data_IF_986347252313
#
_entry.id   IF_986347252313
#
_cell.length_a   1.000
_cell.length_b   1.000
_cell.length_c   1.000
_cell.angle_alpha   90.00
_cell.angle_beta   90.00
_cell.angle_gamma   90.00
#
_symmetry.space_group_name_H-M   'P 1'
#
loop_
_entity.id
_entity.type
_entity.pdbx_description
1 polymer ?
#
# COMPACT_ATOMS: atom_id res chain seq x y z
N UNK A 1 -15.27 -22.05 -6.48
CA UNK A 1 -16.13 -20.84 -7.25
C UNK A 1 -17.10 -20.82 -5.67
N UNK A 2 -17.15 -19.40 -5.54
CA UNK A 2 -18.43 -19.13 -4.39
C UNK A 2 -19.90 -19.68 -4.60
N UNK A 3 -20.88 -20.23 -3.79
CA UNK A 3 -22.04 -20.40 -3.70
C UNK A 3 -22.46 -19.11 -4.20
N UNK A 4 -23.73 -19.07 -5.45
CA UNK A 4 -24.68 -17.59 -5.21
C UNK A 4 -25.23 -17.64 -4.19
N UNK A 5 -25.45 -17.80 -3.20
CA UNK A 5 -26.01 -17.56 -1.82
C UNK A 5 -25.24 -16.66 -0.91
N UNK A 6 -23.95 -17.05 -0.75
CA UNK A 6 -22.40 -16.20 -0.14
C UNK A 6 -22.30 -15.23 -0.85
N UNK A 7 -22.42 -15.45 -2.54
CA UNK A 7 -21.93 -14.13 -2.99
C UNK A 7 -22.89 -13.07 -2.63
N UNK A 8 -24.05 -13.05 -2.45
CA UNK A 8 -25.28 -12.12 -2.57
C UNK A 8 -24.76 -11.61 -1.37
N UNK A 9 -24.89 -12.40 -0.15
CA UNK A 9 -24.47 -11.66 1.28
C UNK A 9 -22.97 -11.20 1.15
N UNK A 10 -21.98 -11.18 0.21
CA UNK A 10 -20.73 -10.68 0.36
C UNK A 10 -21.18 -9.40 -0.42
N UNK A 11 -21.91 -9.25 -1.55
CA UNK A 11 -22.52 -7.72 -2.18
C UNK A 11 -23.00 -6.76 -0.99
N UNK A 12 -23.89 -7.58 -0.23
CA UNK A 12 -24.66 -6.75 0.66
C UNK A 12 -23.58 -6.13 2.03
N UNK A 13 -22.60 -7.51 2.17
CA UNK A 13 -21.48 -6.52 3.01
C UNK A 13 -20.44 -5.70 2.39
N UNK A 14 -20.21 -6.15 1.19
CA UNK A 14 -19.32 -4.80 0.18
C UNK A 14 -20.35 -3.55 0.36
N UNK A 15 -21.67 -3.54 -0.18
CA UNK A 15 -22.04 -2.21 0.29
C UNK A 15 -22.17 -1.61 1.39
N UNK A 16 -22.79 -2.39 2.30
CA UNK A 16 -22.65 -1.85 3.34
C UNK A 16 -21.50 -1.13 4.06
N UNK A 17 -19.82 -1.76 3.83
CA UNK A 17 -18.56 -1.12 4.21
C UNK A 17 -18.32 0.22 3.31
N UNK A 18 -18.51 0.09 2.11
CA UNK A 18 -18.38 1.10 0.91
C UNK A 18 -19.53 2.35 1.76
N UNK A 19 -21.17 1.84 1.88
CA UNK A 19 -21.39 2.95 2.22
C UNK A 19 -21.53 3.92 4.04
N UNK A 20 -20.31 3.33 4.75
CA UNK A 20 -19.61 3.57 6.19
C UNK A 20 -18.49 3.43 6.39
N UNK A 21 -17.76 3.93 5.41
CA UNK A 21 -16.07 4.37 5.41
C UNK A 21 -15.66 4.95 6.60
N UNK A 22 -14.64 4.54 6.90
CA UNK A 22 -13.79 5.49 8.07
C UNK A 22 -12.20 5.19 7.92
N UNK A 23 -11.54 6.66 7.94
CA UNK A 23 -10.03 7.04 7.96
C UNK A 23 -9.16 6.27 8.85
N UNK A 24 -8.47 5.86 8.50
CA UNK A 24 -7.26 5.45 9.28
C UNK A 24 -7.02 5.93 10.78
N UNK A 25 -6.64 4.74 11.56
CA UNK A 25 -7.05 5.09 12.98
C UNK A 25 -8.66 5.25 13.65
N UNK A 26 -9.19 5.34 12.91
CA UNK A 26 -10.57 5.63 13.52
C UNK A 26 -11.74 4.62 12.52
N UNK A 27 -11.00 3.47 12.24
CA UNK A 27 -11.94 2.41 11.99
C UNK A 27 -12.39 1.68 12.80
N UNK A 28 -13.30 2.20 13.59
CA UNK A 28 -14.27 1.62 14.93
C UNK A 28 -15.49 0.55 14.60
N UNK A 29 -16.60 1.59 13.83
CA UNK A 29 -17.34 0.19 13.62
C UNK A 29 -16.81 -0.45 12.60
N UNK A 30 -16.30 -0.19 11.30
CA UNK A 30 -15.91 -1.00 10.60
C UNK A 30 -15.17 -2.60 11.29
N UNK A 31 -14.42 -2.10 12.25
CA UNK A 31 -13.49 -3.04 13.13
C UNK A 31 -14.92 -4.16 14.03
N UNK A 32 -15.86 -3.50 14.41
CA UNK A 32 -17.11 -3.81 14.93
C UNK A 32 -18.10 -4.88 14.39
N UNK A 33 -18.13 -4.51 12.99
CA UNK A 33 -18.88 -4.76 12.44
C UNK A 33 -18.42 -6.59 11.51
N UNK A 34 -16.79 -6.10 11.50
CA UNK A 34 -15.69 -7.42 10.96
C UNK A 34 -16.04 -8.24 11.79
N UNK A 35 -16.04 -7.63 13.37
CA UNK A 35 -15.49 -8.54 14.60
C UNK A 35 -17.23 -9.17 14.78
N UNK A 36 -18.13 -8.71 14.75
CA UNK A 36 -19.56 -9.24 14.48
C UNK A 36 -19.48 -10.47 13.46
N UNK A 37 -19.38 -10.31 12.14
CA UNK A 37 -19.19 -11.26 11.26
C UNK A 37 -18.63 -12.82 11.57
N UNK A 38 -17.22 -12.09 12.24
CA UNK A 38 -16.22 -13.28 12.42
C UNK A 38 -16.67 -14.56 13.72
N UNK A 39 -17.70 -13.46 14.98
CA UNK A 39 -18.20 -14.07 15.54
C UNK A 39 -19.64 -14.79 15.63
N UNK A 40 -20.34 -14.62 14.53
CA UNK A 40 -21.59 -15.18 14.00
C UNK A 40 -21.36 -16.53 13.43
N UNK A 41 -20.07 -16.56 12.38
CA UNK A 41 -19.23 -17.37 12.34
C UNK A 41 -18.65 -18.37 13.00
N UNK A 42 -18.07 -18.03 14.47
CA UNK A 42 -17.72 -18.98 15.05
C UNK A 42 -16.05 -19.03 15.03
N UNK A 43 -15.80 -18.23 14.19
CA UNK A 43 -14.07 -17.54 13.72
C UNK A 43 -13.86 -17.14 15.49
N UNK A 44 -12.32 -17.98 15.42
CA UNK A 44 -11.56 -17.00 16.80
C UNK A 44 -10.56 -15.99 16.67
N UNK A 45 -11.17 -14.29 17.28
CA UNK A 45 -10.72 -13.66 16.91
C UNK A 45 -9.59 -13.50 17.94
N UNK A 46 -8.04 -13.31 17.89
CA UNK A 46 -7.02 -13.37 18.95
C UNK A 46 -7.12 -12.12 19.47
N UNK A 47 -6.51 -12.67 20.84
CA UNK A 47 -6.56 -10.89 21.69
C UNK A 47 -5.72 -10.01 21.54
N UNK A 48 -5.97 -9.12 20.76
CA UNK A 48 -4.91 -8.04 20.65
C UNK A 48 -5.29 -6.65 21.27
N UNK A 49 -4.28 -5.64 21.49
CA UNK A 49 -3.95 -4.55 22.02
C UNK A 49 -4.29 -3.40 20.34
N UNK A 50 -4.73 -3.55 19.48
CA UNK A 50 -5.32 -3.00 18.49
C UNK A 50 -6.57 -2.26 18.82
N UNK A 51 -6.05 -0.75 18.30
CA UNK A 51 -7.29 0.18 18.22
C UNK A 51 -8.22 0.16 17.45
N UNK A 52 -8.08 -0.47 16.28
CA UNK A 52 -8.94 -1.10 15.68
C UNK A 52 -8.02 -1.72 14.08
N UNK A 53 -9.39 -2.52 13.94
CA UNK A 53 -8.67 -3.48 13.11
C UNK A 53 -8.26 -4.69 14.03
N UNK A 54 -8.05 -6.11 13.38
CA UNK A 54 -7.85 -7.55 14.35
C UNK A 54 -7.57 -8.52 13.63
N UNK A 55 -6.62 -9.35 14.26
CA UNK A 55 -6.16 -10.61 14.02
C UNK A 55 -7.21 -12.38 14.40
N UNK A 56 -7.44 -12.63 13.55
CA UNK A 56 -8.63 -13.74 13.35
C UNK A 56 -7.64 -15.10 13.15
N UNK A 57 -8.36 -16.21 13.84
CA UNK A 57 -7.40 -17.22 12.92
C UNK A 57 -8.76 -18.64 12.95
N UNK A 58 -8.03 -19.56 11.75
CA UNK A 58 -9.16 -20.92 11.52
C UNK A 58 -7.92 -22.22 11.40
N UNK A 59 -8.32 -23.22 12.16
CA UNK A 59 -7.68 -24.34 12.05
C UNK A 59 -6.30 -24.51 13.21
N UNK A 60 -5.68 -25.30 13.42
CA UNK A 60 -4.41 -25.32 14.00
C UNK A 60 -3.56 -26.17 13.83
N UNK A 61 -2.72 -25.90 14.35
CA UNK A 61 -0.81 -26.54 14.51
C UNK A 61 -0.51 -25.61 13.23
N UNK A 62 1.02 -26.15 12.60
CA UNK A 62 1.54 -25.75 11.37
C UNK A 62 1.66 -26.96 10.22
N UNK A 63 1.66 -25.95 9.22
CA UNK A 63 1.90 -24.20 8.88
C UNK A 63 0.95 -23.57 9.58
N UNK A 64 1.28 -21.94 9.66
CA UNK A 64 0.90 -20.90 9.64
C UNK A 64 0.97 -20.28 8.98
N UNK A 65 -0.26 -19.89 7.68
CA UNK A 65 -0.41 -18.84 6.70
C UNK A 65 -0.97 -17.63 7.50
N UNK A 66 -0.78 -16.28 6.58
CA UNK A 66 -2.00 -15.27 6.76
C UNK A 66 -2.02 -14.96 5.54
N UNK A 67 -3.47 -14.22 5.34
CA UNK A 67 -4.43 -13.84 4.77
C UNK A 67 -4.27 -12.43 5.37
N UNK A 68 -3.87 -11.11 4.69
CA UNK A 68 -4.34 -9.93 5.13
C UNK A 68 -5.09 -8.83 3.79
N UNK A 69 -6.09 -8.10 4.88
CA UNK A 69 -6.99 -7.31 3.72
C UNK A 69 -6.72 -5.67 4.90
N UNK A 70 -6.44 -4.66 4.36
CA UNK A 70 -6.83 -3.17 4.76
C UNK A 70 -8.34 -3.33 5.02
N UNK A 71 -8.48 -2.22 5.94
CA UNK A 71 -9.90 -1.88 5.89
C UNK A 71 -10.04 -0.19 6.39
N UNK A 72 -9.17 0.80 6.08
CA UNK A 72 -9.17 2.12 6.16
C UNK A 72 -9.87 2.96 4.74
N UNK A 73 -10.49 3.97 5.01
CA UNK A 73 -10.91 4.63 4.02
C UNK A 73 -9.93 5.81 3.34
N UNK A 74 -10.13 6.99 2.72
CA UNK A 74 -9.44 8.48 2.47
C UNK A 74 -10.48 9.25 2.60
N UNK A 75 -9.59 10.47 3.00
CA UNK A 75 -10.84 11.83 3.15
C UNK A 75 -11.23 12.36 1.62
N UNK A 76 -11.99 11.61 0.72
CA UNK A 76 -12.12 11.86 -0.23
C UNK A 76 -14.17 12.00 -0.29
N UNK A 77 -14.43 13.10 -1.13
CA UNK A 77 -15.94 13.45 -0.74
C UNK A 77 -16.24 12.72 -2.39
N UNK A 78 -16.82 11.68 -2.11
CA UNK A 78 -17.44 10.77 -3.47
C UNK A 78 -18.41 11.24 -3.94
N UNK A 79 -17.84 10.67 -5.46
CA UNK A 79 -18.80 11.42 -6.89
C UNK A 79 -19.27 10.18 -7.61
N UNK A 80 -19.23 9.18 -6.62
CA UNK A 80 -19.68 7.89 -8.28
C UNK A 80 -21.16 7.84 -7.97
N UNK A 81 -21.52 8.02 -7.39
CA UNK A 81 -23.50 8.09 -7.70
C UNK A 81 -23.95 6.95 -7.21
N UNK A 82 -23.38 6.54 -6.50
CA UNK A 82 -24.10 4.55 -6.41
C UNK A 82 -25.42 4.37 -5.49
N UNK A 83 -26.28 3.68 -5.72
CA UNK A 83 -27.25 3.67 -4.81
C UNK A 83 -26.45 3.29 -3.02
N UNK A 84 -25.32 2.54 -2.90
CA UNK A 84 -24.37 2.97 -1.48
C UNK A 84 -23.40 3.48 -1.69
N UNK A 85 -23.37 4.71 -1.89
CA UNK A 85 -22.60 5.73 -1.31
C UNK A 85 -22.43 6.05 -0.51
N UNK A 86 -21.29 6.63 -0.12
CA UNK A 86 -20.64 7.08 1.54
C UNK A 86 -21.91 8.08 2.06
N UNK A 87 -22.27 7.38 3.11
CA UNK A 87 -23.18 8.33 4.18
C UNK A 87 -22.02 9.21 5.55
N UNK A 88 -20.69 8.64 5.17
CA UNK A 88 -19.83 9.62 5.58
C UNK A 88 -19.10 10.86 5.07
N UNK A 89 -20.09 11.35 4.86
CA UNK A 89 -19.29 13.23 3.59
C UNK A 89 -18.27 13.46 3.90
N UNK A 90 -17.17 13.06 2.93
CA UNK A 90 -15.60 13.81 2.71
C UNK A 90 -14.93 12.68 3.15
N UNK A 91 -15.47 11.31 3.22
CA UNK A 91 -15.01 9.69 3.41
C UNK A 91 -15.42 8.94 2.19
N UNK A 92 -14.37 7.93 1.63
CA UNK A 92 -15.02 7.39 0.60
C UNK A 92 -13.62 6.20 0.32
N UNK A 93 -14.08 4.78 0.27
CA UNK A 93 -13.83 3.75 -0.18
C UNK A 93 -12.94 3.72 -1.17
N UNK A 94 -12.50 4.70 -1.50
CA UNK A 94 -11.50 5.17 -2.84
C UNK A 94 -10.05 4.42 -3.55
N UNK A 95 -9.68 3.61 -2.10
CA UNK A 95 -9.04 2.74 -2.53
C UNK A 95 -9.14 1.43 -2.71
N UNK A 96 -10.71 0.86 -2.46
CA UNK A 96 -11.34 -0.69 -2.53
C UNK A 96 -10.80 -1.68 -1.20
N UNK A 97 -10.71 -0.73 -0.09
CA UNK A 97 -10.21 -1.44 0.72
C UNK A 97 -11.73 -2.32 1.36
N UNK A 98 -13.04 -1.77 1.34
CA UNK A 98 -13.99 -2.56 1.23
C UNK A 98 -14.22 -3.91 -0.12
N UNK A 99 -13.71 -3.76 -0.62
CA UNK A 99 -13.34 -4.80 -1.25
C UNK A 99 -12.53 -5.92 -0.79
N UNK A 100 -11.55 -5.20 -0.56
CA UNK A 100 -10.59 -6.33 0.20
C UNK A 100 -11.06 -7.10 1.28
N UNK A 101 -11.72 -5.90 2.20
CA UNK A 101 -12.03 -6.58 4.11
C UNK A 101 -12.90 -7.86 3.14
N UNK A 102 -13.87 -7.44 2.36
CA UNK A 102 -14.91 -8.37 2.35
C UNK A 102 -14.78 -9.78 1.40
N UNK A 103 -13.82 -9.72 0.66
CA UNK A 103 -13.68 -10.87 0.09
C UNK A 103 -12.94 -11.76 1.51
N UNK A 104 -12.13 -11.27 2.39
CA UNK A 104 -11.00 -12.22 3.23
C UNK A 104 -12.12 -12.47 4.24
N UNK A 105 -13.84 -11.53 4.21
CA UNK A 105 -14.42 -12.29 5.00
C UNK A 105 -14.92 -13.67 4.48
N UNK A 106 -14.90 -13.64 3.23
CA UNK A 106 -15.75 -14.39 2.20
C UNK A 106 -15.15 -15.91 2.49
N UNK A 107 -13.71 -15.76 1.90
CA UNK A 107 -12.79 -16.78 2.47
C UNK A 107 -12.51 -17.12 3.72
N UNK A 108 -12.71 -16.42 5.02
CA UNK A 108 -12.86 -16.66 6.49
C UNK A 108 -13.99 -18.00 6.34
N UNK A 109 -15.21 -17.34 6.24
CA UNK A 109 -16.38 -18.40 6.04
C UNK A 109 -16.17 -19.23 5.35
N UNK A 110 -15.95 -20.04 4.18
CA UNK A 110 -16.13 -21.07 3.54
C UNK A 110 -14.53 -21.76 4.20
N UNK A 111 -13.21 -21.27 4.56
CA UNK A 111 -12.01 -21.90 5.78
C UNK A 111 -12.75 -22.29 6.82
N UNK A 112 -13.80 -21.86 7.42
CA UNK A 112 -14.35 -22.31 8.64
C UNK A 112 -14.93 -23.41 8.34
N UNK A 113 -15.91 -23.42 7.14
CA UNK A 113 -17.10 -23.99 7.34
C UNK A 113 -16.36 -25.62 7.06
N UNK A 114 -14.86 -25.29 6.49
CA UNK A 114 -13.84 -26.62 6.03
C UNK A 114 -12.82 -26.79 7.16
N UNK A 115 -13.07 -26.16 8.06
CA UNK A 115 -11.71 -25.94 9.20
C UNK A 115 -10.74 -27.67 9.60
N UNK A 116 -12.19 -28.74 9.76
CA UNK A 116 -11.52 -29.91 10.15
C UNK A 116 -10.83 -30.51 8.83
N UNK A 117 -10.60 -29.95 7.05
CA UNK A 117 -9.91 -30.21 6.24
C UNK A 117 -8.45 -29.25 6.18
N UNK A 118 -8.16 -28.45 6.96
CA UNK A 118 -7.26 -27.87 6.97
C UNK A 118 -5.89 -28.53 7.41
N UNK A 119 -5.03 -27.96 6.98
CA UNK A 119 -3.40 -28.90 7.21
C UNK A 119 -2.37 -27.80 8.36
N UNK A 120 -3.36 -26.82 8.95
CA UNK A 120 -2.20 -26.18 9.35
C UNK A 120 -3.10 -24.62 9.60
N UNK A 121 -2.74 -23.76 10.29
CA UNK A 121 -3.75 -22.24 10.56
C UNK A 121 -3.42 -21.32 9.78
N UNK A 122 -4.52 -20.62 9.09
CA UNK A 122 -4.97 -19.72 8.95
C UNK A 122 -5.17 -18.52 9.56
N UNK A 123 -4.55 -17.62 9.85
CA UNK A 123 -4.28 -16.33 10.42
C UNK A 123 -4.73 -15.06 9.47
N UNK A 124 -5.90 -14.58 9.75
CA UNK A 124 -7.00 -13.52 9.48
C UNK A 124 -6.74 -12.18 9.91
N UNK A 125 -5.71 -11.27 9.10
CA UNK A 125 -5.39 -9.93 9.41
C UNK A 125 -6.31 -8.98 8.78
N UNK A 126 -6.71 -8.57 9.39
CA UNK A 126 -7.83 -6.67 8.62
C UNK A 126 -7.16 -5.96 9.57
N UNK A 127 -6.58 -5.34 8.87
CA UNK A 127 -5.32 -4.25 9.15
C UNK A 127 -6.12 -3.11 9.07
N UNK A 128 -5.98 -1.98 9.90
CA UNK A 128 -5.76 -0.59 9.86
C UNK A 128 -5.15 0.22 9.27
N UNK A 129 -5.29 1.91 9.15
CA UNK A 129 -4.22 2.39 8.58
C UNK A 129 -3.42 2.29 7.45
N UNK A 130 -3.53 1.71 6.60
CA UNK A 130 -3.18 1.21 5.34
C UNK A 130 -2.70 3.00 4.55
N UNK A 131 -3.05 3.28 4.50
CA UNK A 131 -3.03 4.95 4.03
C UNK A 131 -2.22 5.73 4.68
N UNK A 132 -1.42 5.50 5.62
CA UNK A 132 -1.03 6.48 6.35
C UNK A 132 0.23 5.27 6.70
N UNK A 133 0.80 4.29 6.31
CA UNK A 133 1.95 3.11 6.27
C UNK A 133 2.13 2.33 7.83
N UNK A 134 1.32 2.63 8.38
CA UNK A 134 1.66 2.08 10.01
C UNK A 134 0.80 1.19 10.39
N UNK A 135 -0.24 0.42 9.82
CA UNK A 135 -1.26 -0.38 10.28
C UNK A 135 -0.25 -1.79 9.93
N UNK A 136 0.33 -2.08 9.26
CA UNK A 136 1.35 -2.97 9.26
C UNK A 136 2.40 -3.37 10.23
N UNK A 137 2.98 -2.21 10.51
CA UNK A 137 3.56 -2.12 12.06
C UNK A 137 2.62 -2.43 12.96
N UNK A 138 2.11 -1.64 13.17
CA UNK A 138 0.96 -2.09 14.25
C UNK A 138 0.37 -3.34 14.68
N UNK A 139 0.33 -4.42 13.31
CA UNK A 139 -0.20 -5.66 13.59
C UNK A 139 1.28 -6.01 14.29
N UNK A 140 1.96 -6.12 13.61
CA UNK A 140 3.50 -6.67 13.57
C UNK A 140 4.00 -6.96 14.79
N UNK A 141 3.77 -5.25 15.37
CA UNK A 141 3.87 -5.37 17.22
C UNK A 141 2.91 -6.08 17.96
N UNK A 142 2.20 -6.43 17.78
CA UNK A 142 0.77 -7.37 18.60
C UNK A 142 1.91 -8.48 18.59
N UNK A 143 2.98 -8.82 18.24
CA UNK A 143 3.35 -10.33 18.00
C UNK A 143 2.51 -11.38 17.45
N UNK A 144 1.14 -11.17 17.40
CA UNK A 144 0.77 -12.47 17.07
C UNK A 144 0.67 -12.87 15.35
N UNK A 145 1.37 -12.62 14.78
CA UNK A 145 1.54 -13.22 13.30
C UNK A 145 3.40 -13.61 13.13
N UNK A 146 4.02 -13.23 14.32
CA UNK A 146 5.45 -13.63 14.78
C UNK A 146 5.74 -14.89 14.83
N UNK A 147 4.82 -16.02 14.44
CA UNK A 147 4.56 -17.53 13.69
C UNK A 147 4.50 -17.78 12.37
N UNK A 148 4.10 -17.16 11.61
CA UNK A 148 3.47 -16.88 10.47
C UNK A 148 4.82 -17.44 9.14
N UNK A 149 4.72 -18.31 8.77
CA UNK A 149 5.39 -18.98 7.11
C UNK A 149 5.84 -18.05 6.03
N UNK A 150 4.23 -17.24 5.71
CA UNK A 150 3.97 -16.58 4.58
C UNK A 150 2.70 -15.35 4.64
N UNK A 151 3.17 -14.82 4.15
CA UNK A 151 1.49 -13.31 4.20
C UNK A 151 1.09 -13.18 2.91
N UNK A 152 0.04 -13.58 2.78
CA UNK A 152 -0.90 -13.26 1.44
C UNK A 152 -1.66 -12.07 1.66
N UNK A 153 -2.10 -11.53 0.22
CA UNK A 153 -2.59 -10.02 0.11
C UNK A 153 -2.67 -10.12 -1.24
N UNK A 154 -3.63 -9.03 -1.38
CA UNK A 154 -3.92 -8.23 -3.23
C UNK A 154 -4.16 -6.94 -2.76
N UNK A 155 -4.09 -6.32 -3.85
CA UNK A 155 -4.91 -4.83 -4.20
C UNK A 155 -5.67 -4.98 -5.35
N UNK A 156 -6.81 -4.27 -5.16
CA UNK A 156 -7.72 -4.09 -6.36
C UNK A 156 -7.23 -3.21 -7.27
N UNK A 157 -6.97 -3.65 -8.76
CA UNK A 157 -6.62 -2.53 -9.67
C UNK A 157 -7.67 -2.30 -10.76
N UNK A 158 -8.33 -1.17 -10.51
CA UNK A 158 -9.34 -0.94 -11.42
C UNK A 158 -9.52 -0.60 -13.39
N UNK A 159 -8.20 -0.14 -13.23
CA UNK A 159 -7.43 -0.40 -14.48
C UNK A 159 -7.10 -1.87 -15.51
N UNK A 160 -7.36 -2.95 -14.59
CA UNK A 160 -7.15 -4.08 -14.91
C UNK A 160 -8.49 -4.40 -14.85
N UNK A 161 -8.95 -5.14 -16.49
CA UNK A 161 -11.00 -5.66 -16.30
C UNK A 161 -10.90 -6.37 -15.19
N UNK A 162 -12.23 -6.04 -14.74
CA UNK A 162 -12.58 -6.94 -13.38
C UNK A 162 -12.13 -9.01 -13.89
N UNK A 163 -11.98 -9.37 -12.68
CA UNK A 163 -11.59 -10.70 -12.60
C UNK A 163 -10.13 -10.85 -13.15
N UNK A 164 -9.15 -10.20 -13.70
CA UNK A 164 -8.13 -10.74 -14.17
C UNK A 164 -7.17 -10.63 -12.71
N UNK A 165 -6.46 -11.84 -12.50
CA UNK A 165 -5.10 -11.81 -11.76
C UNK A 165 -3.51 -11.65 -12.39
N UNK A 166 -3.00 -10.36 -11.60
CA UNK A 166 -1.83 -9.80 -11.93
C UNK A 166 -0.82 -10.78 -10.83
N UNK A 167 0.00 -11.41 -11.04
CA UNK A 167 0.82 -12.19 -10.47
C UNK A 167 2.37 -11.84 -11.15
N UNK A 168 3.14 -11.19 -10.41
CA UNK A 168 4.79 -11.07 -11.01
C UNK A 168 5.51 -11.62 -9.54
N UNK A 169 6.83 -11.64 -9.60
CA UNK A 169 7.92 -12.01 -8.87
C UNK A 169 8.26 -10.93 -8.62
N UNK A 170 9.64 -10.72 -7.51
CA UNK A 170 10.30 -9.45 -7.82
C UNK A 170 9.21 -7.92 -6.83
N UNK A 171 9.85 -7.31 -7.54
CA UNK A 171 9.14 -5.57 -7.01
C UNK A 171 7.73 -5.93 -7.91
N UNK A 172 6.75 -5.50 -6.98
CA UNK A 172 4.92 -5.35 -7.30
C UNK A 172 4.94 -4.21 -7.21
N UNK A 173 5.19 -2.95 -5.99
CA UNK A 173 4.84 -1.92 -5.83
C UNK A 173 6.55 -1.34 -5.43
N UNK A 174 6.15 0.70 -5.44
CA UNK A 174 7.68 1.15 -5.13
C UNK A 174 7.88 1.18 -3.69
N UNK A 175 8.74 1.14 -3.78
CA UNK A 175 9.26 1.71 -2.46
C UNK A 175 9.31 3.15 -2.26
N UNK A 176 8.97 3.48 -1.37
CA UNK A 176 8.36 5.15 -1.18
C UNK A 176 9.09 6.06 -0.18
N UNK A 177 9.36 6.90 -0.50
CA UNK A 177 10.24 7.93 0.55
C UNK A 177 9.49 9.34 0.14
N UNK A 178 9.30 10.23 0.88
CA UNK A 178 8.87 11.54 1.79
C UNK A 178 9.77 11.94 1.95
N UNK A 179 10.35 12.80 1.28
CA UNK A 179 11.99 14.56 1.68
C UNK A 179 10.96 15.42 1.91
N UNK A 180 11.91 16.14 2.89
CA UNK A 180 11.66 18.24 3.35
C UNK A 180 13.14 17.92 3.18
N UNK A 181 13.52 19.38 2.23
CA UNK A 181 14.52 19.99 2.52
C UNK A 181 14.76 21.37 3.30
N UNK A 182 15.04 21.46 4.24
CA UNK A 182 15.12 22.69 4.90
C UNK A 182 16.57 23.61 4.38
N UNK A 183 16.65 25.11 3.67
CA UNK A 183 17.70 25.38 3.75
C UNK A 183 17.69 26.69 4.31
N UNK A 184 18.76 27.09 4.93
CA UNK A 184 19.03 28.60 5.95
C UNK A 184 20.23 29.19 5.42
N UNK A 185 20.29 30.49 5.42
CA UNK A 185 21.38 31.11 4.76
C UNK A 185 21.28 32.64 5.74
N UNK A 186 22.05 33.84 5.24
CA UNK A 186 21.61 35.12 5.99
C UNK A 186 21.02 36.16 4.41
N UNK A 187 19.79 36.38 4.46
CA UNK A 187 19.16 36.93 3.63
C UNK A 187 19.47 38.87 3.53
N UNK A 188 19.68 39.44 2.09
CA UNK A 188 20.11 40.81 2.02
C UNK A 188 19.29 41.72 1.16
N UNK A 189 18.98 42.80 0.72
CA UNK A 189 18.72 43.31 0.19
C UNK A 189 19.15 42.83 -1.91
N UNK A 190 17.92 42.57 -2.57
CA UNK A 190 18.29 42.44 -3.45
C UNK A 190 19.39 42.81 -4.48
N UNK A 191 19.36 44.13 -4.46
CA UNK A 191 20.81 44.81 -5.09
C UNK A 191 21.91 44.70 -4.75
N UNK A 192 22.08 43.90 -3.43
CA UNK A 192 22.90 43.60 -2.62
C UNK A 192 23.47 42.53 -2.39
N UNK A 193 23.66 41.18 -3.31
CA UNK A 193 23.65 39.97 -3.48
C UNK A 193 24.89 39.14 -2.88
N UNK A 194 26.00 40.11 -3.04
CA UNK A 194 26.85 39.62 -2.00
C UNK A 194 27.35 39.81 -0.59
N UNK A 195 26.07 40.42 0.06
CA UNK A 195 25.98 40.39 1.48
C UNK A 195 25.20 39.45 1.67
N UNK A 196 24.66 37.94 1.09
CA UNK A 196 24.04 37.15 1.38
C UNK A 196 23.85 36.32 1.00
N UNK A 197 23.34 35.28 0.90
CA UNK A 197 22.98 33.66 0.35
C UNK A 197 21.69 33.91 -0.52
N UNK A 198 22.10 33.11 -1.82
CA UNK A 198 20.74 32.89 -2.90
C UNK A 198 20.14 32.02 -2.41
N UNK A 199 18.97 31.91 -1.29
CA UNK A 199 18.64 30.70 -1.04
C UNK A 199 17.74 30.08 -2.82
N UNK A 200 17.28 30.96 -2.95
CA UNK A 200 16.37 30.84 -4.27
C UNK A 200 17.03 30.05 -5.46
N UNK A 201 18.39 30.79 -5.84
CA UNK A 201 19.64 30.20 -6.61
C UNK A 201 20.15 28.64 -6.25
N UNK A 202 20.19 28.19 -4.84
CA UNK A 202 20.37 27.33 -4.62
C UNK A 202 19.74 26.17 -4.30
N UNK A 203 18.47 26.70 -4.22
CA UNK A 203 17.18 25.98 -4.60
C UNK A 203 16.83 25.11 -6.01
N UNK A 204 16.73 26.19 -7.18
CA UNK A 204 16.95 25.88 -8.09
C UNK A 204 17.73 24.53 -8.58
N UNK A 205 19.08 25.08 -8.17
CA UNK A 205 20.83 24.31 -8.53
C UNK A 205 20.10 22.85 -8.30
N UNK A 206 19.60 22.96 -6.73
CA UNK A 206 19.55 21.28 -6.24
C UNK A 206 18.42 20.97 -6.81
N UNK A 207 17.39 21.49 -7.30
CA UNK A 207 16.05 20.78 -7.86
C UNK A 207 16.94 20.05 -9.26
N UNK A 208 17.68 21.05 -9.87
CA UNK A 208 18.37 20.77 -11.57
C UNK A 208 19.36 19.31 -11.39
N UNK A 209 20.03 19.38 -10.17
CA UNK A 209 21.54 18.24 -9.53
C UNK A 209 20.72 17.41 -9.52
N UNK A 210 19.21 17.31 -8.74
CA UNK A 210 18.60 15.86 -8.43
C UNK A 210 17.93 15.09 -9.46
N UNK A 211 18.08 15.60 -10.59
CA UNK A 211 17.74 14.85 -11.62
C UNK A 211 18.89 14.14 -12.61
N UNK A 212 20.20 14.11 -12.18
CA UNK A 212 21.57 13.61 -12.63
C UNK A 212 20.88 12.14 -11.99
N UNK A 213 20.52 12.00 -10.39
CA UNK A 213 20.45 11.19 -10.42
C UNK A 213 19.88 9.55 -11.35
N UNK A 214 18.38 9.82 -11.29
CA UNK A 214 18.00 8.99 -12.43
C UNK A 214 18.80 8.83 -13.87
N UNK A 215 19.10 10.16 -14.66
CA UNK A 215 19.74 9.65 -15.77
C UNK A 215 21.18 9.59 -16.08
N UNK A 216 21.96 9.49 -14.77
CA UNK A 216 23.34 9.16 -14.55
C UNK A 216 23.87 8.16 -13.83
N UNK A 217 23.37 7.96 -12.87
CA UNK A 217 23.47 7.29 -11.83
C UNK A 217 23.06 5.78 -12.03
N UNK A 218 21.81 5.56 -12.25
CA UNK A 218 21.05 4.66 -12.74
C UNK A 218 20.80 3.31 -13.56
N UNK A 219 20.75 1.84 -13.70
CA UNK A 219 20.95 1.73 -15.35
C UNK A 219 19.59 2.06 -15.87
N UNK A 220 19.49 2.10 -17.43
CA UNK A 220 18.28 2.83 -17.89
C UNK A 220 17.32 1.49 -18.16
N UNK A 221 17.70 0.11 -17.54
CA UNK A 221 16.95 -0.66 -17.21
C UNK A 221 16.64 -0.93 -15.90
N UNK A 222 16.39 -0.34 -14.98
CA UNK A 222 15.70 -0.09 -13.60
C UNK A 222 15.05 1.40 -13.67
N UNK A 223 14.31 1.13 -12.72
CA UNK A 223 13.62 2.14 -12.82
C UNK A 223 13.50 3.19 -11.40
N UNK A 224 13.45 4.26 -11.75
CA UNK A 224 13.41 5.23 -10.39
C UNK A 224 12.86 6.65 -10.91
N UNK A 225 12.43 7.22 -9.72
CA UNK A 225 11.75 8.68 -9.78
C UNK A 225 11.87 9.24 -8.50
N UNK A 226 12.71 10.73 -9.06
CA UNK A 226 12.61 11.44 -7.91
C UNK A 226 12.50 12.84 -8.24
N UNK A 227 11.13 13.15 -7.31
CA UNK A 227 10.64 14.16 -8.08
C UNK A 227 10.59 15.42 -6.63
N UNK A 228 11.09 17.00 -7.23
CA UNK A 228 10.63 18.15 -6.10
C UNK A 228 9.38 18.54 -6.21
N UNK A 229 8.16 18.27 -5.74
CA UNK A 229 6.55 18.54 -6.04
C UNK A 229 6.19 19.87 -5.35
N UNK A 230 7.19 20.63 -4.20
CA UNK A 230 6.78 21.92 -3.75
C UNK A 230 8.35 22.82 -3.50
N UNK A 231 8.20 24.01 -3.37
CA UNK A 231 9.26 24.75 -3.58
C UNK A 231 8.90 26.49 -2.54
N UNK A 232 8.79 26.46 -1.47
CA UNK A 232 8.59 27.49 -1.04
C UNK A 232 10.08 28.72 -0.78
N UNK A 233 10.19 29.77 -1.22
CA UNK A 233 11.52 30.86 -0.81
C UNK A 233 10.85 31.71 -1.32
N UNK A 234 11.54 32.98 -0.48
CA UNK A 234 11.11 34.60 -0.54
C UNK A 234 9.46 35.08 -0.27
N UNK A 235 9.45 36.18 0.01
CA UNK A 235 8.09 36.84 0.17
C UNK A 235 7.70 38.09 -0.31
N UNK A 236 9.11 39.00 -1.42
CA UNK A 236 9.11 40.03 -1.83
C UNK A 236 10.11 40.25 -2.69
N UNK A 237 9.51 40.84 -3.90
CA UNK A 237 10.33 41.30 -4.88
C UNK A 237 11.64 42.19 -4.75
N UNK A 238 12.09 42.50 -3.72
CA UNK A 238 13.67 43.08 -3.24
C UNK A 238 14.55 42.84 -2.51
N UNK A 239 14.44 41.13 -1.71
CA UNK A 239 15.31 40.46 -0.44
C UNK A 239 15.22 39.30 -0.70
N UNK A 240 16.63 39.24 -0.59
CA UNK A 240 16.91 37.65 -1.09
C UNK A 240 16.28 37.15 0.79
N UNK A 241 15.86 35.58 0.55
CA UNK A 241 15.40 34.82 1.70
C UNK A 241 16.47 34.49 2.59
N UNK A 242 15.84 34.54 4.02
CA UNK A 242 17.15 33.64 5.22
C UNK A 242 16.49 32.22 5.01
N UNK A 243 15.61 32.28 4.60
CA UNK A 243 15.10 30.18 4.37
C UNK A 243 14.45 30.13 3.35
N UNK A 244 14.53 28.68 2.52
CA UNK A 244 14.10 27.82 2.07
C UNK A 244 13.65 26.85 2.05
N UNK A 245 12.41 25.85 1.89
CA UNK A 245 12.42 24.72 1.62
C UNK A 245 11.62 24.12 0.79
N UNK A 246 12.01 22.72 -0.08
CA UNK A 246 11.86 22.09 -0.64
C UNK A 246 11.02 21.02 -0.40
N UNK A 247 10.07 19.85 -1.13
CA UNK A 247 9.47 18.77 -0.83
C UNK A 247 9.40 18.10 -1.94
N UNK A 248 8.94 16.74 -1.95
CA UNK A 248 9.22 15.79 -2.83
C UNK A 248 9.43 14.41 -2.26
N UNK A 249 9.68 13.22 -3.60
CA UNK A 249 9.13 12.17 -3.73
C UNK A 249 10.04 11.09 -4.49
N UNK A 250 10.59 10.03 -3.69
CA UNK A 250 11.53 8.89 -4.30
C UNK A 250 10.41 7.67 -4.74
N UNK A 251 10.79 7.35 -5.44
CA UNK A 251 9.91 5.70 -6.04
C UNK A 251 10.97 4.88 -6.12
N UNK A 252 11.00 3.31 -6.18
CA UNK A 252 12.21 3.01 -6.71
C UNK A 252 11.51 0.94 -6.68
N UNK A 253 11.78 0.36 -6.91
CA UNK A 253 11.41 -0.64 -7.70
C UNK A 253 12.44 -2.30 -7.52
N UNK A 254 13.77 -1.35 -6.82
CA UNK A 254 14.66 -2.53 -6.34
C UNK A 254 15.39 -1.76 -5.21
N UNK A 255 16.03 -2.75 -4.36
CA UNK A 255 16.57 -2.21 -3.17
C UNK A 255 18.20 -1.82 -3.11
N UNK A 256 18.87 -2.16 -4.15
CA UNK A 256 20.24 -1.44 -4.41
C UNK A 256 19.85 -0.28 -4.74
N UNK A 257 18.73 0.18 -6.24
CA UNK A 257 18.66 0.94 -6.66
C UNK A 257 18.01 2.42 -5.46
N UNK A 258 17.07 2.21 -4.57
CA UNK A 258 16.99 2.42 -3.52
C UNK A 258 18.10 2.85 -2.91
N UNK A 259 19.14 1.98 -2.40
CA UNK A 259 19.82 2.49 -1.84
C UNK A 259 20.96 3.78 -2.29
N UNK A 260 20.99 3.49 -3.60
CA UNK A 260 21.86 4.28 -4.31
C UNK A 260 20.93 5.42 -4.32
N UNK A 261 20.39 5.49 -4.59
CA UNK A 261 19.52 6.34 -4.81
C UNK A 261 19.39 7.99 -3.38
N UNK A 262 19.14 7.31 -2.79
CA UNK A 262 18.86 8.06 -1.28
C UNK A 262 20.52 8.08 -0.68
N UNK A 263 21.78 7.81 -1.37
CA UNK A 263 22.79 8.15 -0.72
C UNK A 263 23.35 9.12 -1.96
N UNK A 264 23.36 9.07 -3.52
CA UNK A 264 23.50 10.04 -4.00
C UNK A 264 22.24 11.56 -4.00
N UNK A 265 21.39 11.06 -3.27
CA UNK A 265 20.60 12.34 -3.14
C UNK A 265 21.17 12.85 -2.16
N UNK A 266 21.66 12.97 -1.33
CA UNK A 266 22.26 13.15 0.20
C UNK A 266 23.73 14.21 -0.30
N UNK A 267 24.32 13.38 -0.93
CA UNK A 267 25.29 13.90 -1.52
C UNK A 267 25.14 14.47 -2.36
N UNK A 268 24.15 14.66 -3.42
CA UNK A 268 24.11 15.90 -4.31
C UNK A 268 24.08 17.43 -3.41
N UNK A 269 22.42 17.05 -2.42
CA UNK A 269 22.28 17.91 -2.03
C UNK A 269 23.38 18.72 -0.92
N UNK A 270 24.10 18.03 -0.38
CA UNK A 270 25.01 18.59 0.24
C UNK A 270 25.98 19.17 -0.39
N UNK A 271 26.77 18.47 -1.55
CA UNK A 271 27.67 19.23 -2.13
C UNK A 271 27.06 20.96 -3.07
N UNK A 272 26.02 20.63 -3.21
CA UNK A 272 25.48 21.86 -3.84
C UNK A 272 24.99 22.78 -2.73
N UNK A 273 24.82 22.70 -1.77
CA UNK A 273 24.56 23.55 -0.83
C UNK A 273 25.65 24.04 0.20
N UNK A 274 27.01 23.10 0.09
CA UNK A 274 27.96 23.75 -0.20
C UNK A 274 28.75 24.60 -1.07
N UNK A 275 28.46 24.20 -2.34
CA UNK A 275 28.70 25.73 -3.36
C UNK A 275 28.19 26.63 -3.31
N UNK A 276 26.86 26.95 -2.65
CA UNK A 276 26.62 28.25 -2.21
C UNK A 276 26.28 28.14 -0.65
N UNK A 277 27.10 27.95 0.12
CA UNK A 277 27.81 28.24 1.23
C UNK A 277 25.93 28.54 2.16
N UNK A 278 25.49 27.22 2.15
CA UNK A 278 23.96 27.85 2.61
C UNK A 278 24.24 26.23 3.48
N UNK A 279 23.02 26.80 4.73
CA UNK A 279 23.08 25.00 5.51
C UNK A 279 22.21 24.49 5.02
N UNK A 280 21.85 23.05 5.30
CA UNK A 280 20.61 22.51 5.13
C UNK A 280 20.55 21.69 6.05
N UNK A 281 19.08 21.12 5.89
CA UNK A 281 18.71 19.93 6.93
C UNK A 281 17.93 18.86 5.98
N UNK A 282 17.94 17.70 5.99
CA UNK A 282 17.16 17.03 4.92
C UNK A 282 16.13 15.98 6.07
N UNK A 283 14.47 15.98 5.84
CA UNK A 283 14.47 15.12 6.57
C UNK A 283 13.36 14.15 5.49
N UNK A 284 13.39 12.85 6.26
CA UNK A 284 12.79 11.99 5.57
C UNK A 284 11.74 11.77 6.36
N UNK A 285 10.27 12.14 5.90
CA UNK A 285 8.82 12.40 6.61
C UNK A 285 8.10 11.05 6.05
N UNK A 286 8.18 10.06 5.59
CA UNK A 286 8.03 9.04 5.19
C UNK A 286 8.75 7.77 4.28
N UNK A 287 8.54 6.83 4.88
CA UNK A 287 9.71 5.53 4.12
C UNK A 287 8.49 4.40 4.30
N UNK A 288 8.42 3.83 3.02
CA UNK A 288 7.47 2.71 2.88
C UNK A 288 8.34 1.97 2.22
N UNK A 289 8.58 0.56 2.20
CA UNK A 289 9.51 -0.51 1.60
C UNK A 289 8.74 -0.93 0.48
N UNK A 290 9.55 -1.55 -0.55
CA UNK A 290 9.51 -2.40 -1.53
C UNK A 290 8.59 -3.48 -1.36
N UNK A 291 7.35 -3.26 -1.81
CA UNK A 291 6.40 -4.36 -1.74
C UNK A 291 6.81 -5.51 -2.78
N UNK A 292 7.82 -7.01 -2.32
CA UNK A 292 8.33 -7.81 -3.04
C UNK A 292 7.86 -9.11 -3.14
N UNK A 293 7.35 -9.53 -3.95
CA UNK A 293 6.96 -11.27 -4.54
C UNK A 293 8.31 -12.25 -3.86
N UNK A 294 8.16 -12.85 -3.43
CA UNK A 294 8.62 -13.75 -3.65
C UNK A 294 8.85 -14.96 -4.78
N UNK A 295 9.82 -15.40 -4.70
CA UNK A 295 9.93 -16.04 -6.04
C UNK A 295 9.44 -17.42 -6.31
N UNK A 296 9.76 -18.26 -5.43
CA UNK A 296 8.97 -19.69 -5.43
C UNK A 296 7.59 -19.75 -4.73
N UNK A 297 7.25 -19.04 -4.18
CA UNK A 297 6.01 -18.70 -3.58
C UNK A 297 4.87 -18.50 -4.78
N UNK A 298 5.29 -17.41 -5.49
CA UNK A 298 5.07 -16.36 -6.65
C UNK A 298 4.31 -17.49 -7.04
N UNK A 299 5.60 -18.36 -8.13
CA UNK A 299 5.47 -19.34 -9.25
C UNK A 299 4.54 -20.38 -8.66
N UNK A 300 4.61 -21.05 -7.28
CA UNK A 300 4.03 -22.02 -6.73
C UNK A 300 2.57 -21.58 -7.02
N UNK A 301 2.01 -20.26 -6.47
CA UNK A 301 0.50 -19.59 -6.14
C UNK A 301 0.31 -19.43 -8.01
N UNK A 302 1.08 -18.69 -8.80
CA UNK A 302 0.43 -19.01 -10.16
C UNK A 302 0.11 -19.84 -10.89
N UNK A 303 0.89 -20.91 -10.53
CA UNK A 303 0.90 -22.50 -11.15
C UNK A 303 -0.09 -22.77 -10.74
N UNK A 304 -0.77 -22.66 -9.66
CA UNK A 304 -2.20 -22.93 -8.86
C UNK A 304 -3.32 -22.50 -9.45
N UNK A 305 -3.04 -20.76 -9.75
CA UNK A 305 -4.11 -19.67 -10.40
C UNK A 305 -4.50 -20.49 -11.36
N UNK A 306 -3.38 -20.24 -12.32
CA UNK A 306 -3.42 -20.76 -13.51
C UNK A 306 -4.49 -22.48 -14.26
N UNK A 307 -4.54 -23.56 -13.03
CA UNK A 307 -5.98 -24.24 -13.10
C UNK A 307 -6.69 -23.99 -12.67
N UNK A 308 -7.29 -22.62 -12.86
CA UNK A 308 -8.90 -23.22 -12.09
C UNK A 308 -9.28 -21.77 -12.53
N UNK A 309 -8.37 -20.50 -13.31
CA UNK A 309 -8.49 -19.40 -13.69
C UNK A 309 -7.79 -19.40 -14.71
N UNK A 310 -8.83 -18.79 -16.04
CA UNK A 310 -7.84 -18.51 -17.07
C UNK A 310 -7.37 -17.18 -17.52
N UNK A 311 -7.75 -16.28 -16.42
CA UNK A 311 -7.29 -14.26 -16.84
C UNK A 311 -5.95 -14.26 -15.63
N UNK A 312 -5.13 -15.06 -15.90
CA UNK A 312 -4.41 -15.11 -15.23
C UNK A 312 -3.16 -13.82 -16.20
N UNK A 313 -2.32 -12.65 -15.64
CA UNK A 313 -1.24 -11.96 -16.25
C UNK A 313 0.22 -11.31 -15.67
N UNK A 314 0.99 -11.18 -16.11
CA UNK A 314 2.16 -10.84 -15.56
C UNK A 314 2.23 -8.91 -15.86
N UNK A 315 1.70 -8.61 -14.22
CA UNK A 315 1.43 -7.19 -14.67
C UNK A 315 2.58 -6.19 -14.78
N UNK A 316 2.92 -5.20 -14.86
CA UNK A 316 3.58 -4.12 -14.94
C UNK A 316 3.68 -3.72 -12.48
N UNK A 317 4.57 -3.10 -12.55
CA UNK A 317 4.79 -2.49 -11.20
C UNK A 317 4.09 -1.48 -11.52
N UNK A 318 3.21 -1.31 -9.80
CA UNK A 318 2.50 0.05 -9.26
C UNK A 318 3.48 0.80 -8.92
N UNK A 319 3.18 2.25 -9.43
CA UNK A 319 4.60 3.32 -8.71
C UNK A 319 3.67 3.30 -6.99
N UNK A 320 3.00 3.17 -6.70
CA UNK A 320 1.98 3.29 -5.31
C UNK A 320 3.06 2.54 -4.18
N UNK A 321 2.96 3.01 -3.23
CA UNK A 321 3.54 2.52 -1.99
C UNK A 321 2.19 1.35 -1.18
N UNK A 322 2.98 0.36 -0.61
CA UNK A 322 1.99 -0.54 0.45
C UNK A 322 3.08 -1.02 1.66
N UNK A 323 2.00 -0.47 2.76
CA UNK A 323 2.48 -1.05 4.28
C UNK A 323 2.71 -2.52 4.04
N UNK A 324 2.13 -3.00 3.26
CA UNK A 324 2.21 -4.58 3.04
C UNK A 324 3.98 -5.24 3.25
N UNK A 325 4.29 -4.91 3.03
CA UNK A 325 5.76 -5.08 2.57
C UNK A 325 6.47 -4.90 4.05
N UNK A 326 5.76 -4.73 4.87
CA UNK A 326 6.46 -4.61 6.32
C UNK A 326 6.08 -6.21 6.82
N UNK A 327 5.04 -7.13 6.44
CA UNK A 327 5.26 -8.09 6.79
C UNK A 327 6.25 -9.05 5.85
N UNK A 328 6.93 -8.68 4.89
CA UNK A 328 8.14 -9.18 4.37
C UNK A 328 9.58 -9.38 4.92
N UNK A 329 9.24 -8.22 6.15
CA UNK A 329 11.10 -8.60 7.33
C UNK A 329 11.03 -9.57 8.04
N UNK A 330 8.87 -10.81 7.91
CA UNK A 330 9.31 -11.87 9.07
C UNK A 330 9.50 -12.91 8.13
N UNK A 331 8.76 -12.64 7.03
CA UNK A 331 8.17 -14.09 6.35
C UNK A 331 7.89 -14.08 4.89
N UNK A 332 8.45 -14.71 3.77
CA UNK A 332 8.09 -14.79 2.04
C UNK A 332 7.09 -14.25 2.25
N UNK A 333 6.61 -13.58 0.75
CA UNK A 333 5.08 -13.25 1.12
C UNK A 333 4.67 -12.98 -0.46
N UNK A 334 3.42 -13.04 -0.67
CA UNK A 334 2.80 -12.95 -2.52
C UNK A 334 2.04 -11.77 -1.67
N UNK A 335 1.78 -11.18 -2.93
CA UNK A 335 0.81 -9.87 -3.21
C UNK A 335 0.43 -9.73 -4.94
N UNK A 336 -0.73 -9.88 -4.87
CA UNK A 336 -1.41 -9.95 -5.98
C UNK A 336 -2.09 -8.62 -6.23
N UNK A 337 -2.70 -8.16 -8.14
CA UNK A 337 -2.82 -7.52 -8.26
C UNK A 337 -4.57 -8.15 -8.96
N UNK A 338 -5.75 -7.82 -8.36
CA UNK A 338 -6.65 -8.23 -9.03
C UNK A 338 -7.86 -7.18 -9.42
N UNK A 339 -8.12 -7.23 -10.99
CA UNK A 339 -8.61 -6.40 -11.83
C UNK A 339 -9.90 -6.52 -11.08
N UNK A 340 -10.43 -4.59 -11.04
CA UNK A 340 -11.90 -4.52 -10.26
C UNK A 340 -12.74 -3.78 -11.14
N UNK A 341 -12.58 -3.24 -12.27
CA UNK A 341 -13.48 -2.86 -13.30
C UNK A 341 -13.30 -3.26 -14.61
N UNK A 342 -13.20 -1.95 -15.81
CA UNK A 342 -12.96 -1.93 -17.40
C UNK A 342 -12.21 -1.16 -17.25
N UNK A 343 -11.03 -1.75 -18.93
CA UNK A 343 -9.78 -0.81 -19.06
C UNK A 343 -10.71 0.32 -19.29
N UNK A 344 -10.17 1.55 -18.55
CA UNK A 344 -9.96 2.91 -19.23
C UNK A 344 -11.20 3.70 -17.27
N UNK A 345 -11.91 3.04 -16.93
CA UNK A 345 -12.17 3.44 -15.74
C UNK A 345 -11.48 4.19 -15.14
N UNK A 346 -11.93 4.96 -13.66
CA UNK A 346 -10.90 6.13 -12.76
C UNK A 346 -10.30 4.96 -12.19
N UNK A 347 -8.82 5.36 -11.81
CA UNK A 347 -7.74 5.05 -11.03
C UNK A 347 -8.44 5.06 -9.22
N UNK A 348 -7.13 4.20 -8.84
CA UNK A 348 -7.21 4.47 -7.07
C UNK A 348 -6.99 6.21 -6.67
N UNK A 349 -7.98 6.55 -5.91
CA UNK A 349 -7.76 7.55 -4.99
C UNK A 349 -8.82 9.02 -5.60
N UNK A 350 -9.41 8.47 -6.80
CA UNK A 350 -10.12 9.42 -7.78
C UNK A 350 -11.66 9.23 -6.97
N UNK A 351 -12.57 10.16 -6.92
CA UNK A 351 -13.45 10.52 -6.21
C UNK A 351 -14.79 9.89 -6.67
N UNK A 352 -14.70 9.07 -8.20
CA UNK A 352 -15.76 8.33 -9.03
C UNK A 352 -14.75 7.44 -9.44
N UNK A 353 -13.72 7.08 -8.51
CA UNK A 353 -13.61 5.29 -8.43
C UNK A 353 -14.71 4.63 -7.92
N UNK A 354 -15.18 3.17 -9.23
CA UNK A 354 -15.88 1.66 -8.80
C UNK A 354 -15.49 0.95 -9.03
N UNK A 355 -15.92 -0.15 -8.13
CA UNK A 355 -15.37 -1.64 -8.14
C UNK A 355 -16.21 -2.20 -8.50
N UNK A 356 -16.08 -3.89 -9.21
CA UNK A 356 -17.26 -4.16 -9.75
C UNK A 356 -17.43 -5.72 -8.82
N UNK A 357 -18.86 -5.79 -8.05
CA UNK A 357 -18.87 -6.63 -7.33
C UNK A 357 -18.59 -8.12 -7.92
N UNK A 358 -18.43 -8.45 -9.22
CA UNK A 358 -18.08 -9.59 -9.51
C UNK A 358 -16.89 -10.11 -9.42
N UNK A 359 -15.77 -9.24 -8.74
CA UNK A 359 -14.42 -9.50 -8.49
C UNK A 359 -14.22 -10.12 -7.14
N UNK A 360 -15.42 -9.93 -6.31
CA UNK A 360 -15.54 -10.72 -5.29
C UNK A 360 -15.44 -12.05 -5.32
N UNK A 361 -16.16 -13.24 -6.71
CA UNK A 361 -15.65 -14.09 -6.52
C UNK A 361 -14.57 -14.74 -6.77
N UNK A 362 -13.37 -13.87 -8.12
CA UNK A 362 -12.36 -14.26 -7.96
C UNK A 362 -11.38 -13.66 -6.75
N UNK A 363 -11.34 -12.73 -5.83
CA UNK A 363 -10.65 -12.39 -4.75
C UNK A 363 -10.87 -13.19 -3.77
N UNK A 364 -12.25 -13.78 -3.40
CA UNK A 364 -12.19 -15.09 -2.36
C UNK A 364 -11.56 -16.25 -2.63
N UNK A 365 -11.99 -16.55 -4.27
CA UNK A 365 -11.26 -18.17 -4.76
C UNK A 365 -9.86 -17.70 -4.68
N UNK A 366 -8.74 -16.46 -4.94
CA UNK A 366 -7.66 -16.08 -4.69
C UNK A 366 -7.19 -16.81 -3.53
N UNK A 367 -7.88 -16.09 -2.50
CA UNK A 367 -7.49 -16.35 -0.93
C UNK A 367 -7.33 -17.75 -0.44
N UNK A 368 -8.35 -18.09 -0.99
CA UNK A 368 -8.63 -20.09 -0.91
C UNK A 368 -7.58 -20.66 -1.77
N UNK A 369 -7.41 -20.59 -2.49
CA UNK A 369 -6.58 -21.76 -3.25
C UNK A 369 -5.28 -21.29 -2.94
N UNK A 370 -4.40 -19.89 -2.67
CA UNK A 370 -3.35 -19.41 -2.08
C UNK A 370 -3.10 -20.14 -0.80
N UNK A 371 -3.59 -20.17 0.05
CA UNK A 371 -3.93 -20.61 1.32
C UNK A 371 -4.12 -21.71 1.39
N UNK A 372 -4.37 -22.64 0.69
CA UNK A 372 -4.74 -24.39 0.48
C UNK A 372 -3.14 -24.36 0.18
N UNK A 373 -2.88 -24.03 -1.15
CA UNK A 373 -1.63 -24.17 -1.95
C UNK A 373 -0.11 -24.14 -1.13
N UNK A 374 -0.22 -23.50 -0.20
CA UNK A 374 0.88 -22.54 0.86
C UNK A 374 1.05 -23.69 1.67
N UNK A 375 -0.13 -23.94 2.68
CA UNK A 375 -0.92 -24.76 3.54
C UNK A 375 0.06 -26.15 3.16
N UNK A 376 0.02 -26.77 2.05
CA UNK A 376 0.30 -27.17 1.46
C UNK A 376 1.96 -27.56 0.91
N UNK A 377 2.11 -26.73 0.85
CA UNK A 377 3.92 -26.41 0.24
C UNK A 377 4.65 -26.39 1.69
N UNK A 378 3.75 -26.03 2.72
CA UNK A 378 4.76 -25.97 3.79
C UNK A 378 4.76 -27.30 5.04
N UNK A 379 4.35 -28.26 4.92
CA UNK A 379 4.15 -29.79 5.09
C UNK A 379 5.52 -30.06 5.43
#
# INVERSE_FOLDING_TARGET
>A
MIEENLYQELVEIRHYLHAHPEISEKEVETTKFIRQKLADWQIEIMDSQLKTGLVAKIGSGKPIIALRADIDALPILEETGLEFSSVNKGVMHACGHDLHMTSLLGAAKILKEKESQLSGTIKLIFQPAEEIGEGAKEVLKTGLVSDVQAFIGYHNMPTLSAGVIGLREGGVMAAVERFEILIKGQGSHAAYPQEGQDLILASAAIVQNLQQIVSRNISPLRAAVVSVTHIEAGNTWNVLPNNARLEGTIRTFDNEVRSLTKRKFSQIIEATAKAYDVELEIKWLMEADLTFNDFELTDIIRKRTEQWHDKVVYPEPSSAGEDFANYQKQAPSVFAFIGSNEQGASGLHFADMVVQDETLKVAVDYYLESAHQLLEHFK
#
